data_IF_676916313230
#
_entry.id   IF_676916313230
#
_cell.length_a   1.000
_cell.length_b   1.000
_cell.length_c   1.000
_cell.angle_alpha   90.00
_cell.angle_beta   90.00
_cell.angle_gamma   90.00
#
_symmetry.space_group_name_H-M   'P 1'
#
loop_
_entity.id
_entity.type
_entity.pdbx_description
1 polymer ?
#
# COMPACT_ATOMS: atom_id res chain seq x y z
N UNK A 1 6.57 -8.78 -16.82
CA UNK A 1 5.93 -7.46 -17.35
C UNK A 1 4.59 -7.31 -16.54
N UNK A 2 5.05 -5.85 -15.55
CA UNK A 2 4.00 -5.86 -14.52
C UNK A 2 2.45 -5.00 -15.50
N UNK A 3 1.11 -5.52 -15.52
CA UNK A 3 0.14 -4.32 -16.85
C UNK A 3 0.67 -3.17 -16.08
N UNK A 4 -0.28 -1.90 -17.02
CA UNK A 4 -0.97 -0.81 -16.53
C UNK A 4 -1.37 -0.40 -15.34
N UNK A 5 -2.53 -1.30 -14.80
CA UNK A 5 -3.31 -1.33 -14.62
C UNK A 5 -3.79 -1.68 -13.05
N UNK A 6 -1.96 -2.06 -12.36
CA UNK A 6 -1.68 -2.00 -11.25
C UNK A 6 -2.12 -0.85 -9.93
N UNK A 7 -1.67 0.67 -10.38
CA UNK A 7 -2.27 2.04 -9.34
C UNK A 7 -3.44 2.14 -9.75
N UNK A 8 -4.46 1.81 -10.70
CA UNK A 8 -5.83 1.90 -10.51
C UNK A 8 -7.05 2.02 -9.71
N UNK A 9 -7.80 2.74 -9.30
CA UNK A 9 -8.73 3.08 -8.37
C UNK A 9 -9.20 1.25 -8.25
N UNK A 10 -9.52 0.88 -6.51
CA UNK A 10 -9.37 -0.66 -6.38
C UNK A 10 -11.04 -0.80 -7.25
N UNK A 11 -12.45 -0.25 -7.50
CA UNK A 11 -13.22 -0.44 -8.13
C UNK A 11 -12.88 -0.79 -9.72
N UNK A 12 -11.81 -0.26 -10.32
CA UNK A 12 -11.46 -0.43 -11.48
C UNK A 12 -10.15 -1.54 -11.71
N UNK A 13 -9.85 -2.20 -10.64
CA UNK A 13 -8.39 -3.10 -11.00
C UNK A 13 -8.59 -4.37 -11.20
N UNK A 14 -7.91 -5.13 -12.40
CA UNK A 14 -8.24 -6.20 -12.73
C UNK A 14 -7.01 -6.94 -11.72
N UNK A 15 -7.58 -8.36 -10.94
CA UNK A 15 -6.55 -9.00 -10.24
C UNK A 15 -5.54 -9.54 -10.98
N UNK A 16 -3.86 -9.81 -10.51
CA UNK A 16 -3.33 -9.98 -11.21
C UNK A 16 -2.94 -11.71 -11.44
N UNK A 17 -2.48 -12.30 -12.21
CA UNK A 17 -2.53 -13.19 -12.42
C UNK A 17 -1.07 -13.78 -11.23
N UNK A 18 -1.40 -15.38 -11.09
CA UNK A 18 -0.45 -15.97 -10.21
C UNK A 18 1.18 -16.05 -10.85
N UNK A 19 1.62 -16.06 -11.93
CA UNK A 19 2.04 -15.87 -12.93
C UNK A 19 2.98 -14.06 -12.42
N UNK A 20 2.01 -13.43 -12.70
CA UNK A 20 2.61 -11.58 -12.89
C UNK A 20 3.10 -11.38 -11.23
N UNK A 21 2.62 -12.00 -9.91
CA UNK A 21 2.68 -12.27 -8.47
C UNK A 21 4.25 -12.97 -8.36
N UNK A 22 4.46 -13.64 -8.82
CA UNK A 22 5.50 -14.81 -8.67
C UNK A 22 6.57 -13.80 -9.64
N UNK A 23 6.35 -13.40 -10.69
CA UNK A 23 7.39 -12.49 -10.93
C UNK A 23 7.58 -11.39 -10.16
N UNK A 24 7.05 -10.79 -9.80
CA UNK A 24 6.93 -8.97 -8.89
C UNK A 24 7.88 -10.04 -7.35
N UNK A 25 7.41 -10.97 -7.05
CA UNK A 25 8.06 -11.25 -5.59
C UNK A 25 9.22 -11.83 -6.39
N UNK A 26 10.08 -12.42 -7.20
CA UNK A 26 11.17 -12.80 -7.61
C UNK A 26 12.13 -11.87 -7.94
N UNK A 27 11.13 -10.95 -8.78
CA UNK A 27 12.06 -9.46 -8.65
C UNK A 27 12.53 -8.95 -7.60
N UNK A 28 11.57 -8.69 -6.39
CA UNK A 28 11.77 -7.92 -5.32
C UNK A 28 12.96 -8.80 -4.56
N UNK A 29 13.03 -9.76 -4.62
CA UNK A 29 14.66 -10.46 -4.00
C UNK A 29 15.81 -10.03 -4.02
N UNK A 30 15.91 -9.24 -5.44
CA UNK A 30 17.14 -8.81 -6.00
C UNK A 30 17.33 -7.65 -5.35
N UNK A 31 16.10 -6.82 -4.46
CA UNK A 31 15.96 -5.58 -4.16
C UNK A 31 16.35 -5.93 -2.45
N UNK A 32 16.75 -7.47 -1.88
CA UNK A 32 16.44 -7.46 -0.43
C UNK A 32 15.29 -8.18 -0.18
N UNK A 33 14.14 -8.15 -0.41
CA UNK A 33 13.07 -8.78 -0.26
C UNK A 33 12.91 -10.13 0.04
N UNK A 34 13.23 -10.71 0.96
CA UNK A 34 12.78 -12.18 1.30
C UNK A 34 11.67 -12.22 1.63
N UNK A 35 11.23 -13.42 1.57
CA UNK A 35 10.17 -13.85 2.36
C UNK A 35 9.38 -13.76 3.65
N UNK A 36 10.64 -13.39 4.24
CA UNK A 36 10.20 -12.67 5.72
C UNK A 36 9.81 -11.26 5.81
N UNK A 37 11.06 -10.35 4.82
CA UNK A 37 10.86 -9.18 5.21
C UNK A 37 9.05 -8.96 4.13
N UNK A 38 8.67 -9.75 3.17
CA UNK A 38 7.53 -9.31 2.35
C UNK A 38 6.66 -9.73 3.76
N UNK A 39 6.27 -10.99 4.19
CA UNK A 39 5.44 -11.07 5.63
C UNK A 39 5.37 -10.07 6.53
N UNK A 40 6.60 -9.18 7.11
CA UNK A 40 6.62 -8.53 7.89
C UNK A 40 5.99 -7.21 7.15
N UNK A 41 6.71 -6.59 6.46
CA UNK A 41 5.93 -5.52 5.10
C UNK A 41 4.28 -5.19 5.16
N UNK A 42 3.88 -6.52 4.36
CA UNK A 42 2.94 -6.67 3.95
C UNK A 42 2.07 -7.39 5.09
N UNK A 43 2.30 -7.67 6.15
CA UNK A 43 1.13 -9.38 6.75
C UNK A 43 0.93 -10.27 6.08
N UNK A 44 1.27 -10.53 4.70
CA UNK A 44 0.83 -11.32 4.11
C UNK A 44 1.26 -13.02 4.43
N UNK A 45 0.79 -13.94 4.70
CA UNK A 45 1.02 -15.26 5.48
C UNK A 45 2.25 -16.09 4.48
N UNK A 46 3.34 -15.98 4.98
CA UNK A 46 4.42 -16.95 4.62
C UNK A 46 3.72 -18.07 3.48
N UNK A 47 3.16 -18.88 3.90
CA UNK A 47 2.39 -19.82 2.96
C UNK A 47 1.81 -19.51 1.52
N UNK A 48 0.97 -18.22 1.70
CA UNK A 48 0.45 -17.89 0.72
C UNK A 48 1.57 -17.10 -0.30
N UNK A 49 2.50 -16.67 0.06
CA UNK A 49 3.98 -16.05 -1.07
C UNK A 49 4.90 -17.31 -1.34
N UNK A 50 4.86 -18.21 -0.68
CA UNK A 50 5.52 -19.69 -1.18
C UNK A 50 4.41 -20.24 -2.13
N UNK A 51 3.11 -20.20 -2.03
CA UNK A 51 2.09 -20.61 -3.36
C UNK A 51 2.21 -20.05 -4.73
N UNK A 52 2.19 -18.84 -4.40
CA UNK A 52 2.17 -18.36 -5.37
C UNK A 52 3.17 -18.55 -6.44
N UNK A 53 4.56 -18.39 -5.73
CA UNK A 53 5.87 -19.24 -5.93
C UNK A 53 5.87 -19.70 -7.00
N UNK A 54 5.69 -20.95 -6.02
CA UNK A 54 5.08 -22.46 -6.44
C UNK A 54 4.37 -22.10 -8.09
N UNK A 55 3.41 -22.13 -8.11
CA UNK A 55 1.74 -21.95 -8.01
C UNK A 55 2.47 -21.78 -9.58
N UNK A 56 3.04 -20.80 -10.26
CA UNK A 56 3.31 -20.03 -11.41
C UNK A 56 3.54 -21.79 -12.56
N UNK A 57 4.43 -22.61 -11.82
CA UNK A 57 5.29 -23.57 -12.57
C UNK A 57 4.11 -24.46 -12.99
N UNK A 58 2.54 -24.54 -12.56
CA UNK A 58 1.36 -25.50 -12.85
C UNK A 58 0.56 -24.65 -13.91
N UNK A 59 -0.04 -23.41 -12.92
CA UNK A 59 -0.94 -23.02 -13.17
C UNK A 59 -0.71 -21.25 -13.50
N UNK A 60 0.04 -20.79 -14.73
CA UNK A 60 0.61 -19.57 -13.92
C UNK A 60 -0.57 -18.54 -14.98
N UNK A 61 -1.91 -18.90 -15.36
CA UNK A 61 -2.70 -17.72 -15.66
C UNK A 61 -4.14 -17.90 -14.66
N UNK A 62 -3.93 -18.62 -13.33
CA UNK A 62 -4.77 -18.35 -12.70
C UNK A 62 -4.68 -16.74 -11.87
N UNK A 63 -5.77 -16.10 -11.71
CA UNK A 63 -6.22 -14.89 -10.57
C UNK A 63 -5.85 -15.74 -9.61
N UNK A 64 -4.66 -14.42 -9.15
CA UNK A 64 -4.19 -14.40 -7.56
C UNK A 64 -5.11 -13.93 -6.68
N UNK A 65 -5.05 -14.78 -5.48
CA UNK A 65 -5.60 -14.10 -4.62
C UNK A 65 -5.29 -13.15 -3.25
N UNK A 66 -4.06 -12.49 -4.04
CA UNK A 66 -2.89 -11.04 -3.38
C UNK A 66 -4.19 -9.85 -3.15
N UNK A 67 -4.14 -9.94 -1.28
CA UNK A 67 -5.00 -8.20 -1.88
C UNK A 67 -4.58 -7.22 -2.55
N UNK A 68 -5.12 -6.40 -2.47
CA UNK A 68 -5.42 -4.99 -3.46
C UNK A 68 -4.47 -3.94 -2.91
N UNK A 69 -3.96 -4.03 -1.49
CA UNK A 69 -3.14 -2.52 -0.98
C UNK A 69 -1.81 -3.38 -1.17
N UNK A 70 -1.70 -4.89 -0.93
CA UNK A 70 -0.56 -5.50 -1.24
C UNK A 70 0.01 -5.52 -2.38
N UNK A 71 -0.86 -5.61 -3.43
CA UNK A 71 -0.46 -5.97 -4.52
C UNK A 71 0.14 -4.60 -5.21
N UNK A 72 -0.13 -3.42 -4.83
CA UNK A 72 0.03 -1.97 -5.27
C UNK A 72 1.38 -1.69 -4.54
N UNK A 73 1.00 -2.17 -3.20
CA UNK A 73 2.71 -2.38 -2.50
C UNK A 73 3.75 -3.01 -2.72
N UNK A 74 3.68 -4.14 -3.27
CA UNK A 74 5.06 -4.71 -4.00
C UNK A 74 5.34 -4.94 -4.85
N UNK A 75 4.36 -3.75 -5.84
CA UNK A 75 4.53 -3.65 -7.22
C UNK A 75 5.23 -2.55 -7.27
N UNK A 76 4.99 -1.91 -6.65
CA UNK A 76 5.70 0.00 -6.54
C UNK A 76 6.95 0.03 -6.76
N UNK A 77 7.26 -1.45 -5.69
CA UNK A 77 9.05 -1.81 -4.97
C UNK A 77 9.87 -2.59 -6.11
N UNK A 78 9.40 -2.71 -7.32
CA UNK A 78 9.98 -3.36 -8.40
C UNK A 78 10.51 -2.54 -8.96
N UNK A 79 12.19 -3.32 -9.09
CA UNK A 79 13.24 -1.94 -9.63
C UNK A 79 14.22 -0.93 -8.61
N UNK A 80 13.33 -0.64 -7.16
CA UNK A 80 13.01 0.37 -6.62
C UNK A 80 13.44 0.15 -5.48
N UNK A 81 14.28 0.62 -4.25
CA UNK A 81 14.43 0.42 -2.95
C UNK A 81 13.15 1.15 -2.09
N UNK A 82 13.13 0.85 -0.82
CA UNK A 82 11.86 1.51 0.03
C UNK A 82 12.43 2.44 -0.19
N UNK A 83 11.51 3.74 -0.54
CA UNK A 83 12.14 5.15 0.24
C UNK A 83 11.90 5.75 1.54
N UNK A 84 10.94 4.83 2.21
CA UNK A 84 11.20 5.06 3.94
C UNK A 84 12.32 4.99 4.32
N UNK A 85 13.46 4.16 3.86
CA UNK A 85 14.34 2.98 4.53
C UNK A 85 15.41 2.96 3.47
N UNK A 86 15.43 3.50 2.32
CA UNK A 86 16.42 3.36 1.57
C UNK A 86 16.68 1.60 1.21
N UNK A 87 15.58 0.62 1.45
CA UNK A 87 16.36 -0.72 1.27
C UNK A 87 16.08 -1.15 2.61
N UNK A 88 16.77 -0.84 3.79
CA UNK A 88 17.00 -0.92 5.15
C UNK A 88 15.72 -1.31 5.60
N UNK A 89 16.10 -2.46 6.35
CA UNK A 89 14.95 -3.26 7.36
C UNK A 89 14.68 -1.65 8.33
N UNK A 90 13.56 -1.23 8.56
CA UNK A 90 12.87 -0.61 9.53
C UNK A 90 12.50 -0.58 10.93
N UNK A 91 13.50 0.01 11.63
CA UNK A 91 13.91 -0.60 13.34
C UNK A 91 12.52 -0.56 14.09
N UNK A 92 12.05 -0.93 15.13
CA UNK A 92 11.15 -1.23 16.15
C UNK A 92 11.17 0.39 16.90
N UNK A 93 12.04 0.69 17.14
CA UNK A 93 11.69 2.31 17.57
C UNK A 93 11.41 3.58 16.47
N UNK A 94 11.79 3.26 15.26
CA UNK A 94 11.25 3.98 14.28
C UNK A 94 9.85 3.89 14.24
N UNK A 95 9.13 2.60 13.79
CA UNK A 95 8.38 1.99 13.86
C UNK A 95 7.26 2.96 15.09
N UNK A 96 7.57 2.72 16.10
CA UNK A 96 7.18 3.66 17.51
C UNK A 96 6.75 5.11 17.76
N UNK A 97 8.20 6.03 17.04
CA UNK A 97 8.24 7.09 16.93
C UNK A 97 6.95 7.27 16.03
N UNK A 98 6.71 6.76 14.56
CA UNK A 98 5.63 6.86 13.84
C UNK A 98 4.32 6.78 14.07
N UNK A 99 4.46 5.60 14.79
CA UNK A 99 2.87 5.47 15.59
C UNK A 99 2.86 6.47 16.68
N UNK A 100 3.51 7.17 17.16
CA UNK A 100 3.49 8.40 18.32
C UNK A 100 2.99 9.22 17.37
N UNK A 101 3.25 9.63 16.35
CA UNK A 101 2.76 11.05 15.56
C UNK A 101 1.44 11.22 15.50
N UNK A 102 0.81 9.97 15.24
CA UNK A 102 -0.84 10.34 15.08
C UNK A 102 -1.49 9.47 15.97
N UNK A 103 -2.72 9.86 16.02
CA UNK A 103 -3.89 9.37 16.54
C UNK A 103 -4.48 7.81 16.66
N UNK A 104 -4.46 6.78 17.52
CA UNK A 104 -5.06 5.70 17.47
C UNK A 104 -6.17 5.42 16.24
N UNK A 105 -7.09 6.33 15.67
CA UNK A 105 -7.78 6.17 14.83
C UNK A 105 -6.99 6.22 13.61
N UNK A 106 -6.34 7.22 13.48
CA UNK A 106 -5.37 7.36 11.94
C UNK A 106 -5.05 5.59 11.81
N UNK A 107 -4.75 4.10 12.53
CA UNK A 107 -4.69 3.25 12.57
C UNK A 107 -6.24 2.13 12.73
N UNK A 108 -7.30 2.81 12.21
CA UNK A 108 -8.02 2.31 12.86
C UNK A 108 -8.78 1.36 11.27
N UNK A 109 -9.50 0.87 11.25
CA UNK A 109 -10.08 0.17 10.19
C UNK A 109 -10.89 0.61 9.19
N UNK A 110 -11.02 1.01 8.18
CA UNK A 110 -11.87 1.73 7.23
C UNK A 110 -13.56 2.87 7.82
N UNK A 111 -14.38 1.64 8.31
CA UNK A 111 -15.00 2.47 9.02
C UNK A 111 -14.98 3.33 10.33
N UNK A 112 -13.91 2.91 10.75
CA UNK A 112 -13.09 3.65 11.81
C UNK A 112 -11.62 4.71 12.00
N UNK A 113 -11.97 4.65 10.54
CA UNK A 113 -10.43 5.58 9.96
C UNK A 113 -10.66 7.14 10.38
N UNK A 114 -9.96 7.82 11.03
CA UNK A 114 -9.80 9.37 10.69
C UNK A 114 -8.54 9.45 9.97
N UNK A 115 -8.72 10.38 9.17
CA UNK A 115 -7.72 10.84 8.34
C UNK A 115 -6.86 11.73 9.55
N UNK A 116 -5.54 11.66 9.44
CA UNK A 116 -4.66 12.68 9.89
C UNK A 116 -4.99 13.97 9.64
N UNK A 117 -4.44 14.55 10.03
CA UNK A 117 -4.41 16.26 9.65
C UNK A 117 -3.20 16.44 9.31
N UNK A 118 -3.35 17.79 7.95
CA UNK A 118 -2.22 18.41 7.43
C UNK A 118 -1.00 18.69 8.48
N UNK A 119 -1.33 19.22 9.79
CA UNK A 119 -0.04 19.21 10.61
C UNK A 119 0.24 18.28 10.92
N UNK A 120 -0.27 16.39 11.13
CA UNK A 120 0.29 15.52 11.54
C UNK A 120 1.26 14.54 10.02
N UNK A 121 0.72 15.13 8.98
CA UNK A 121 1.09 14.65 7.59
C UNK A 121 2.47 15.18 7.39
N UNK A 122 2.81 16.62 7.89
CA UNK A 122 4.14 17.73 7.85
C UNK A 122 5.27 17.08 8.86
N UNK A 123 4.97 16.28 9.79
CA UNK A 123 5.95 15.89 10.57
C UNK A 123 6.25 14.71 10.34
N UNK A 124 5.88 13.65 9.05
CA UNK A 124 6.22 12.34 8.44
C UNK A 124 6.68 12.84 7.28
N UNK A 125 5.95 13.32 6.32
CA UNK A 125 6.02 13.33 4.82
C UNK A 125 6.62 15.27 4.67
N UNK A 126 7.61 15.35 3.67
CA UNK A 126 8.97 16.33 3.88
C UNK A 126 9.32 16.90 5.24
N UNK A 127 9.24 16.21 5.99
CA UNK A 127 9.77 16.77 7.65
C UNK A 127 11.21 16.60 7.31
N UNK A 128 12.23 15.64 6.76
CA UNK A 128 13.68 15.19 6.58
C UNK A 128 13.74 14.12 7.62
N UNK A 129 12.71 13.81 8.28
CA UNK A 129 12.71 12.90 8.81
C UNK A 129 12.90 11.19 9.31
N UNK A 130 12.49 11.13 7.39
CA UNK A 130 13.10 10.24 6.45
C UNK A 130 12.85 10.71 5.19
N UNK A 131 14.39 11.09 4.74
CA UNK A 131 14.89 12.17 3.68
C UNK A 131 14.09 11.91 2.20
N UNK A 132 13.78 10.72 2.02
CA UNK A 132 13.61 10.28 0.56
C UNK A 132 11.52 10.50 0.66
N UNK A 133 11.21 10.63 2.09
CA UNK A 133 9.79 10.36 2.25
C UNK A 133 9.17 11.59 1.77
N UNK A 134 9.28 11.83 0.41
CA UNK A 134 8.60 13.50 -0.33
C UNK A 134 7.34 13.53 -0.55
N UNK A 135 6.37 14.79 -1.02
CA UNK A 135 5.24 14.15 -1.66
C UNK A 135 5.97 14.16 -2.97
N UNK A 136 7.10 14.16 -3.47
CA UNK A 136 7.32 13.97 -4.89
C UNK A 136 7.68 12.47 -5.55
N UNK A 137 8.60 12.02 -4.09
CA UNK A 137 8.57 10.61 -4.28
C UNK A 137 7.53 9.93 -4.28
N UNK A 138 6.80 10.24 -3.29
CA UNK A 138 5.49 8.98 -3.42
C UNK A 138 4.40 9.41 -4.12
N UNK A 139 4.38 10.40 -5.34
CA UNK A 139 3.30 11.10 -5.98
C UNK A 139 3.93 9.66 -7.35
N UNK A 140 5.67 9.90 -7.26
CA UNK A 140 6.54 8.86 -8.72
C UNK A 140 5.77 7.42 -8.36
N UNK A 141 6.12 7.34 -7.30
CA UNK A 141 6.01 5.64 -6.60
C UNK A 141 4.82 5.27 -6.84
N UNK A 142 4.00 6.16 -6.77
CA UNK A 142 2.39 5.38 -6.56
C UNK A 142 1.73 6.11 -7.74
N UNK A 143 2.15 6.39 -8.38
CA UNK A 143 1.94 7.19 -9.97
C UNK A 143 0.34 8.05 -10.16
N UNK A 144 0.74 8.64 -8.54
CA UNK A 144 -0.27 9.28 -8.00
C UNK A 144 -0.42 11.14 -8.53
N UNK A 145 -1.23 11.47 -9.14
CA UNK A 145 -1.22 12.75 -8.84
C UNK A 145 -0.76 13.69 -8.29
N UNK A 146 -0.02 14.36 -8.44
CA UNK A 146 0.87 15.43 -7.47
C UNK A 146 0.25 16.61 -6.68
N UNK A 147 -0.94 17.13 -7.39
CA UNK A 147 -1.26 18.17 -7.66
C UNK A 147 -3.09 17.55 -6.62
N UNK A 148 -3.01 16.65 -6.62
CA UNK A 148 -4.57 16.08 -5.99
C UNK A 148 -4.04 15.31 -4.47
N UNK A 149 -2.64 14.92 -4.51
CA UNK A 149 -1.68 13.95 -3.33
C UNK A 149 -1.62 15.77 -2.35
N UNK A 150 -0.94 16.77 -2.71
CA UNK A 150 -0.83 17.62 -2.50
C UNK A 150 -1.86 18.61 -1.66
N UNK A 151 -2.80 18.75 -2.03
CA UNK A 151 -4.44 18.79 -1.33
C UNK A 151 -4.86 18.00 -0.83
N UNK A 152 -5.13 16.73 -0.32
CA UNK A 152 -5.46 15.95 0.01
C UNK A 152 -4.71 16.29 1.93
N UNK A 153 -3.31 16.27 1.10
CA UNK A 153 -2.52 16.38 2.89
C UNK A 153 -2.80 17.53 3.38
N UNK A 154 -3.32 18.52 2.34
CA UNK A 154 -3.40 20.06 3.21
C UNK A 154 -4.72 19.89 3.47
N UNK A 155 -5.42 19.88 2.99
CA UNK A 155 -6.90 19.37 3.62
C UNK A 155 -7.24 18.22 4.77
N UNK A 156 -6.35 17.42 5.41
CA UNK A 156 -6.73 16.27 6.03
C UNK A 156 -7.19 15.15 5.40
N UNK A 157 -7.77 15.11 3.85
CA UNK A 157 -8.66 13.97 3.61
C UNK A 157 -7.83 13.58 2.65
N UNK A 158 -6.55 12.23 2.88
CA UNK A 158 -6.36 11.30 2.33
C UNK A 158 -7.33 10.26 1.92
N UNK A 159 -7.00 9.59 0.81
CA UNK A 159 -7.89 8.49 0.69
C UNK A 159 -7.49 7.63 2.01
N UNK A 160 -7.85 6.33 2.48
CA UNK A 160 -7.56 5.74 3.13
C UNK A 160 -6.86 4.18 2.92
N UNK A 161 -6.81 4.02 1.54
CA UNK A 161 -6.02 3.24 1.10
C UNK A 161 -4.50 4.04 0.72
N UNK A 162 -4.78 5.66 0.09
CA UNK A 162 -3.28 5.69 0.07
C UNK A 162 -2.23 6.04 1.23
N UNK A 163 -3.18 6.10 2.38
CA UNK A 163 -2.61 6.31 3.83
C UNK A 163 -2.29 4.71 3.86
N UNK A 164 -2.94 3.74 3.88
CA UNK A 164 -2.54 2.24 3.94
C UNK A 164 -0.96 1.68 3.11
N UNK A 165 -1.05 2.69 2.22
CA UNK A 165 0.12 2.18 1.30
C UNK A 165 1.59 2.95 1.75
N UNK A 166 1.31 4.19 2.64
CA UNK A 166 2.04 4.99 2.84
C UNK A 166 2.77 4.70 3.99
N UNK A 167 1.88 4.02 5.26
CA UNK A 167 1.75 3.02 6.41
C UNK A 167 2.94 2.02 6.20
N UNK A 168 2.52 1.10 5.08
CA UNK A 168 3.14 0.04 4.84
C UNK A 168 4.41 0.49 4.56
N UNK A 169 5.28 1.36 3.75
CA UNK A 169 6.47 1.43 3.46
C UNK A 169 7.26 2.06 5.02
N UNK A 170 6.34 2.26 6.12
CA UNK A 170 7.16 2.24 7.41
C UNK A 170 7.06 0.94 8.11
N UNK A 171 6.92 -0.55 7.63
CA UNK A 171 6.68 -1.61 8.12
C UNK A 171 5.30 -1.60 8.68
N UNK A 172 4.48 -0.92 8.77
CA UNK A 172 3.43 -0.99 9.65
C UNK A 172 2.64 -2.13 9.24
N UNK A 173 2.30 -2.97 9.69
CA UNK A 173 1.09 -3.56 9.19
C UNK A 173 -0.34 -3.67 9.10
N UNK A 174 -0.61 -3.55 8.06
CA UNK A 174 -2.07 -2.66 7.77
C UNK A 174 -3.30 -4.12 8.13
N UNK A 175 -2.32 -5.47 7.94
CA UNK A 175 -3.57 -6.54 7.81
C UNK A 175 -4.82 -6.13 8.92
N UNK A 176 -4.58 -5.68 10.29
CA UNK A 176 -5.21 -5.22 11.13
C UNK A 176 -6.09 -3.77 10.81
N UNK A 177 -5.86 -3.61 9.93
CA UNK A 177 -6.12 -1.74 9.44
C UNK A 177 -7.52 -2.16 8.16
N UNK A 178 -6.71 -2.84 7.21
CA UNK A 178 -7.37 -2.64 5.56
C UNK A 178 -7.91 -4.25 5.00
N UNK A 179 -6.90 -5.13 5.54
CA UNK A 179 -7.49 -6.39 4.26
C UNK A 179 -8.49 -7.08 4.54
N UNK A 180 -9.23 -6.74 5.94
CA UNK A 180 -10.61 -7.31 6.15
C UNK A 180 -11.83 -6.55 5.11
N UNK A 181 -11.58 -5.20 5.04
CA UNK A 181 -12.55 -3.90 4.46
C UNK A 181 -12.69 -3.82 3.23
N UNK A 182 -11.40 -3.58 2.71
CA UNK A 182 -11.08 -2.76 1.78
C UNK A 182 -11.91 -4.00 0.69
N UNK A 183 -12.36 -5.44 0.50
CA UNK A 183 -12.69 -6.58 -0.60
C UNK A 183 -14.08 -6.21 -0.38
N UNK A 184 -14.79 -5.58 0.48
CA UNK A 184 -16.18 -4.71 0.43
C UNK A 184 -16.62 -3.92 -0.38
N UNK A 185 -17.37 -4.63 -2.01
CA UNK A 185 -17.85 -3.51 -3.04
C UNK A 185 -18.11 -2.15 -2.18
N UNK A 186 -17.69 -1.01 -2.50
CA UNK A 186 -18.46 -0.32 -2.84
C UNK A 186 -19.46 -0.22 -3.31
N UNK A 187 -20.48 -0.01 -2.76
CA UNK A 187 -22.27 0.27 -3.15
C UNK A 187 -21.84 1.72 -3.06
N UNK A 188 -21.96 2.12 -4.68
CA UNK A 188 -22.18 3.59 -5.49
C UNK A 188 -23.75 3.55 -4.77
N UNK A 189 -24.46 4.11 -3.63
CA UNK A 189 -25.54 4.75 -3.65
C UNK A 189 -25.95 5.34 -5.06
N UNK A 190 -26.40 5.08 -5.78
CA UNK A 190 -27.42 5.55 -6.74
C UNK A 190 -28.12 5.97 -6.13
N UNK A 191 -27.76 7.74 -5.88
CA UNK A 191 -28.55 9.05 -5.57
C UNK A 191 -29.82 9.05 -6.47
N UNK A 192 -30.67 8.65 -5.28
CA UNK A 192 -32.26 8.98 -6.09
C UNK A 192 -32.64 9.94 -6.92
N UNK A 193 -32.56 10.13 -8.61
CA UNK A 193 -33.40 11.16 -9.41
C UNK A 193 -34.23 10.29 -10.13
N UNK A 194 -35.40 9.12 -9.46
CA UNK A 194 -36.58 9.40 -9.89
C UNK A 194 -37.45 10.24 -8.92
N UNK A 195 -37.66 11.66 -10.10
CA UNK A 195 -38.24 12.75 -9.71
C UNK A 195 -38.68 13.21 -10.87
N UNK A 196 -39.69 12.55 -12.18
CA UNK A 196 -41.03 12.89 -12.27
C UNK A 196 -42.06 11.78 -12.97
#
# INVERSE_FOLDING_TARGET
MIRENVFTPFASWEKPLVSEVAEVINLLKNNGYDTKKLTLATGLKEKNICKWTAKYKKEPLEVSTIPYPCWCFISALVGRLNIATNGKVIEVEEIKQILHLFKPSAFGAQDTFICPTSSHFAKLINSGLFEEMTTESLSELYNWSSGYFNESLRLGKMPYLNWCLILMMFGINIQKMALKNLETDIVLEQSAYDAD
#
